data_IF_389090207151
#
_entry.id   IF_389090207151
#
_cell.length_a   1.000
_cell.length_b   1.000
_cell.length_c   1.000
_cell.angle_alpha   90.00
_cell.angle_beta   90.00
_cell.angle_gamma   90.00
#
_symmetry.space_group_name_H-M   'P 1'
#
loop_
_entity.id
_entity.type
_entity.pdbx_description
1 polymer ?
#
# COMPACT_ATOMS: atom_id res chain seq x y z
N UNK A 1 3.64 1.95 -17.91
CA UNK A 1 4.03 2.12 -19.09
C UNK A 1 4.00 0.78 -19.73
N UNK A 2 4.62 -0.47 -19.09
CA UNK A 2 4.46 -1.32 -20.07
C UNK A 2 3.81 -2.58 -20.18
N UNK A 3 2.60 -2.18 -19.71
CA UNK A 3 0.76 -3.16 -19.94
C UNK A 3 0.03 -2.08 -20.37
N UNK A 4 -0.08 -0.99 -20.28
CA UNK A 4 -1.34 0.04 -20.43
C UNK A 4 -2.04 -0.29 -19.15
N UNK A 5 -2.93 1.36 -19.26
CA UNK A 5 -3.76 1.58 -18.61
C UNK A 5 -5.22 0.46 -17.78
N UNK A 6 -5.38 -0.76 -18.73
CA UNK A 6 -6.59 -1.68 -18.63
C UNK A 6 -5.89 -2.78 -17.88
N UNK A 7 -4.37 -3.17 -18.22
CA UNK A 7 -3.19 -4.09 -16.86
C UNK A 7 -3.39 -3.58 -15.71
N UNK A 8 -2.87 -2.53 -15.47
CA UNK A 8 -2.65 -1.61 -14.46
C UNK A 8 -4.12 -1.72 -13.36
N UNK A 9 -5.31 -1.52 -14.41
CA UNK A 9 -6.50 -1.42 -13.62
C UNK A 9 -6.73 -2.77 -13.16
N UNK A 10 -6.77 -3.94 -13.72
CA UNK A 10 -6.85 -5.08 -14.00
C UNK A 10 -6.01 -5.75 -12.40
N UNK A 11 -4.81 -5.56 -12.24
CA UNK A 11 -3.94 -5.48 -11.27
C UNK A 11 -4.58 -4.79 -10.03
N UNK A 12 -4.74 -3.56 -9.62
CA UNK A 12 -5.29 -3.38 -8.67
C UNK A 12 -6.82 -3.65 -8.06
N UNK A 13 -7.96 -3.90 -9.19
CA UNK A 13 -9.06 -4.71 -9.33
C UNK A 13 -8.84 -6.27 -8.39
N UNK A 14 -7.39 -7.16 -8.92
CA UNK A 14 -7.25 -8.87 -8.53
C UNK A 14 -6.58 -8.19 -7.32
N UNK A 15 -5.65 -7.41 -6.69
CA UNK A 15 -5.41 -7.16 -5.65
C UNK A 15 -6.45 -6.79 -3.95
N UNK A 16 -7.35 -5.94 -4.66
CA UNK A 16 -8.31 -5.99 -3.92
C UNK A 16 -9.68 -7.01 -3.57
N UNK A 17 -9.91 -7.62 -5.15
CA UNK A 17 -10.99 -8.84 -4.13
C UNK A 17 -9.75 -10.31 -3.55
N UNK A 18 -8.30 -9.79 -3.79
CA UNK A 18 -7.86 -11.10 -2.77
C UNK A 18 -8.08 -10.74 -1.71
N UNK A 19 -7.81 -8.99 -1.24
CA UNK A 19 -8.18 -8.82 0.25
C UNK A 19 -9.44 -9.09 0.70
N UNK A 20 -10.33 -8.74 -0.25
CA UNK A 20 -11.85 -9.15 0.19
C UNK A 20 -11.88 -10.67 0.48
N UNK A 21 -11.33 -11.44 -0.30
CA UNK A 21 -11.17 -13.25 -0.38
C UNK A 21 -10.62 -13.28 1.02
N UNK A 22 -9.15 -12.77 1.53
CA UNK A 22 -8.39 -13.51 2.46
C UNK A 22 -9.44 -12.91 3.81
N UNK A 23 -9.85 -11.57 3.71
CA UNK A 23 -11.14 -11.49 4.94
C UNK A 23 -12.08 -12.16 5.00
N UNK A 24 -12.54 -12.66 3.93
CA UNK A 24 -13.57 -13.83 4.04
C UNK A 24 -13.38 -15.32 4.05
N UNK A 25 -11.83 -16.04 3.97
CA UNK A 25 -11.62 -17.04 4.69
C UNK A 25 -10.97 -16.69 5.95
N UNK A 26 -10.62 -15.81 6.34
CA UNK A 26 -9.89 -15.50 7.90
C UNK A 26 -11.22 -15.50 8.73
N UNK A 27 -11.81 -14.64 8.14
CA UNK A 27 -13.59 -14.80 9.04
C UNK A 27 -14.32 -15.91 9.23
N UNK A 28 -14.21 -16.79 8.13
CA UNK A 28 -14.78 -17.83 8.11
C UNK A 28 -13.83 -19.11 8.83
N UNK A 29 -12.56 -19.05 9.39
CA UNK A 29 -12.10 -19.42 10.34
C UNK A 29 -12.20 -19.28 11.35
N UNK A 30 -12.37 -17.89 12.18
CA UNK A 30 -12.68 -17.09 13.43
C UNK A 30 -14.16 -17.80 13.54
N UNK A 31 -15.02 -17.70 12.90
CA UNK A 31 -16.34 -18.25 13.39
C UNK A 31 -16.74 -19.50 12.83
N UNK A 32 -15.65 -20.36 12.90
CA UNK A 32 -16.14 -22.13 12.82
C UNK A 32 -15.41 -22.32 14.08
N UNK A 33 -16.80 -23.34 14.85
CA UNK A 33 -16.94 -24.27 15.99
C UNK A 33 -15.53 -25.06 15.80
N UNK A 34 -14.74 -24.28 16.69
CA UNK A 34 -13.33 -25.06 17.11
C UNK A 34 -13.54 -25.70 18.01
N UNK A 35 -13.13 -27.31 17.67
CA UNK A 35 -13.21 -28.13 18.89
C UNK A 35 -12.30 -27.51 19.97
N UNK A 36 -12.82 -27.07 20.78
CA UNK A 36 -11.51 -26.72 21.95
C UNK A 36 -10.68 -27.38 22.51
N UNK A 37 -10.81 -29.13 22.74
CA UNK A 37 -10.05 -29.88 22.67
C UNK A 37 -8.69 -29.90 22.58
N UNK A 38 -8.11 -29.48 21.42
CA UNK A 38 -7.02 -29.16 21.16
C UNK A 38 -6.13 -27.94 21.19
N UNK A 39 -7.21 -27.16 21.34
CA UNK A 39 -6.85 -25.79 22.19
C UNK A 39 -6.40 -25.73 23.37
N UNK A 40 -7.38 -26.73 24.27
CA UNK A 40 -7.34 -26.77 25.76
C UNK A 40 -5.65 -27.64 25.47
N UNK A 41 -5.64 -28.72 24.78
CA UNK A 41 -4.38 -29.49 25.10
C UNK A 41 -3.14 -28.01 24.87
N UNK A 42 -3.03 -27.59 23.79
CA UNK A 42 -2.24 -26.58 23.79
C UNK A 42 -2.15 -25.50 24.83
N UNK A 43 -3.13 -25.22 25.65
CA UNK A 43 -3.49 -24.06 26.93
C UNK A 43 -2.95 -24.84 28.28
N UNK A 44 -3.57 -26.08 28.10
CA UNK A 44 -2.49 -27.08 29.26
C UNK A 44 -0.96 -26.82 29.43
N UNK A 45 -0.76 -25.99 28.79
CA UNK A 45 0.86 -25.76 28.83
C UNK A 45 1.15 -24.47 28.51
N UNK A 46 -0.31 -23.55 28.47
CA UNK A 46 0.14 -22.05 28.23
C UNK A 46 -0.73 -21.25 29.43
N UNK A 47 -0.18 -20.19 29.21
CA UNK A 47 -0.51 -18.60 30.23
C UNK A 47 -2.08 -19.06 29.82
N UNK A 48 -3.21 -18.52 31.34
CA UNK A 48 -4.72 -18.15 31.44
C UNK A 48 -4.92 -16.88 30.54
N UNK A 49 -4.36 -15.84 30.26
CA UNK A 49 -4.26 -14.43 29.25
C UNK A 49 -4.34 -15.11 27.88
N UNK A 50 -4.10 -16.07 27.91
CA UNK A 50 -4.14 -16.55 25.99
C UNK A 50 -4.90 -16.49 25.24
N UNK A 51 -6.25 -16.97 26.03
CA UNK A 51 -7.35 -16.83 25.26
C UNK A 51 -8.08 -16.24 24.47
N UNK A 52 -7.46 -14.52 24.45
CA UNK A 52 -7.68 -13.65 23.99
C UNK A 52 -6.94 -13.19 22.93
N UNK A 53 -5.98 -13.62 22.55
CA UNK A 53 -5.14 -13.41 21.65
C UNK A 53 -5.38 -13.42 20.21
N UNK A 54 -6.24 -14.48 20.07
CA UNK A 54 -6.77 -14.64 19.12
C UNK A 54 -8.01 -13.33 18.21
N UNK A 55 -8.74 -13.34 19.41
CA UNK A 55 -9.64 -12.01 19.32
C UNK A 55 -8.78 -10.92 18.95
N UNK A 56 -7.91 -10.53 19.80
CA UNK A 56 -7.27 -9.22 19.65
C UNK A 56 -6.29 -9.32 17.53
N UNK A 57 -6.00 -10.24 17.60
CA UNK A 57 -5.21 -10.13 16.58
C UNK A 57 -6.52 -10.25 15.07
N UNK A 58 -7.34 -11.03 15.13
CA UNK A 58 -8.50 -10.75 14.43
C UNK A 58 -9.15 -9.60 14.41
N UNK A 59 -9.59 -9.15 15.83
CA UNK A 59 -9.67 -7.47 15.65
C UNK A 59 -9.13 -6.53 14.50
N UNK A 60 -7.62 -6.41 15.21
CA UNK A 60 -6.39 -5.94 14.43
C UNK A 60 -6.50 -5.86 12.92
N UNK A 61 -6.52 -7.14 12.71
CA UNK A 61 -6.51 -7.60 10.70
C UNK A 61 -7.76 -6.99 10.10
N UNK A 62 -8.60 -7.50 10.76
CA UNK A 62 -10.14 -6.63 9.81
C UNK A 62 -9.91 -5.11 9.60
N UNK A 63 -9.84 -4.44 11.14
CA UNK A 63 -9.37 -3.15 11.03
C UNK A 63 -8.37 -2.56 10.25
N UNK A 64 -7.18 -3.06 10.61
CA UNK A 64 -6.11 -2.76 9.75
C UNK A 64 -6.50 -3.05 8.10
N UNK A 65 -6.79 -3.98 7.47
CA UNK A 65 -7.34 -4.06 6.01
C UNK A 65 -8.32 -3.32 5.60
N UNK A 66 -9.60 -3.09 6.74
CA UNK A 66 -10.24 -1.75 6.00
C UNK A 66 -9.95 -0.60 5.80
N UNK A 67 -9.30 -0.43 6.90
CA UNK A 67 -8.75 1.32 6.84
C UNK A 67 -7.45 1.71 5.80
N UNK A 68 -6.24 0.33 5.50
CA UNK A 68 -5.93 0.14 4.27
C UNK A 68 -6.44 0.46 3.15
N UNK A 69 -7.64 -0.40 2.64
CA UNK A 69 -8.41 0.01 1.96
C UNK A 69 -9.11 1.11 1.56
N UNK A 70 -9.20 2.41 2.58
CA UNK A 70 -9.69 3.71 2.29
C UNK A 70 -8.67 4.28 2.18
N UNK A 71 -7.89 4.16 2.86
CA UNK A 71 -6.38 4.97 2.71
C UNK A 71 -5.88 4.84 1.38
N UNK A 72 -5.82 3.42 0.73
CA UNK A 72 -4.80 3.38 -0.62
C UNK A 72 -6.45 4.00 -1.57
N UNK A 73 -7.82 4.07 -1.67
CA UNK A 73 -8.53 4.78 -2.51
C UNK A 73 -8.41 6.42 -2.35
N UNK A 74 -8.26 7.18 -1.22
CA UNK A 74 -7.83 8.09 -1.11
C UNK A 74 -6.56 8.50 -1.01
N UNK A 75 -5.36 8.21 -1.12
CA UNK A 75 -4.12 8.22 -1.49
C UNK A 75 -4.39 8.05 -3.02
N UNK A 76 -4.90 7.09 -3.87
CA UNK A 76 -4.57 7.26 -4.79
C UNK A 76 -5.11 8.15 -5.72
N UNK A 77 -6.52 8.70 -5.16
CA UNK A 77 -7.46 9.87 -5.74
C UNK A 77 -6.45 11.02 -5.85
N UNK A 78 -5.49 11.44 -4.97
CA UNK A 78 -4.87 12.35 -4.57
C UNK A 78 -3.53 12.42 -5.20
N UNK A 79 -2.92 10.81 -5.88
CA UNK A 79 -1.73 11.01 -6.81
C UNK A 79 -2.27 11.67 -7.34
N UNK A 80 -3.32 11.02 -8.53
CA UNK A 80 -3.66 11.11 -9.62
C UNK A 80 -3.91 12.54 -10.02
N UNK A 81 -4.62 13.26 -8.95
CA UNK A 81 -4.99 14.80 -9.14
C UNK A 81 -3.58 15.69 -9.03
N UNK A 82 -2.84 15.31 -8.02
CA UNK A 82 -1.20 16.27 -7.76
C UNK A 82 -0.05 15.65 -9.41
N UNK A 83 -0.37 14.58 -9.70
CA UNK A 83 0.45 14.57 -10.88
C UNK A 83 0.20 15.02 -11.71
N UNK A 84 -1.51 15.57 -11.94
CA UNK A 84 -2.09 15.90 -13.28
C UNK A 84 -1.78 17.70 -13.02
N UNK A 85 -1.98 17.90 -11.22
CA UNK A 85 -1.99 19.65 -11.11
C UNK A 85 -0.17 19.83 -11.63
N UNK A 86 0.87 18.55 -11.25
CA UNK A 86 2.17 19.10 -11.73
C UNK A 86 1.94 18.94 -13.18
N UNK A 87 1.54 18.35 -14.10
CA UNK A 87 2.02 18.22 -15.38
C UNK A 87 1.36 19.76 -15.88
N UNK A 88 0.62 20.04 -15.56
CA UNK A 88 -0.01 21.38 -15.78
C UNK A 88 0.50 22.48 -15.52
N UNK A 89 0.83 22.79 -14.39
CA UNK A 89 1.88 23.67 -13.85
C UNK A 89 3.43 23.63 -14.71
N UNK A 90 4.00 22.39 -15.01
CA UNK A 90 5.38 22.02 -15.45
C UNK A 90 5.62 22.05 -17.12
N UNK A 91 3.75 22.31 -17.95
CA UNK A 91 3.73 22.28 -19.14
C UNK A 91 4.30 20.71 -19.68
N UNK A 92 3.91 19.66 -18.97
CA UNK A 92 4.94 18.45 -19.19
C UNK A 92 5.70 18.31 -18.92
N UNK A 93 6.93 19.24 -18.56
CA UNK A 93 8.40 19.17 -18.10
C UNK A 93 8.55 18.65 -16.88
N UNK A 94 9.97 17.89 -16.86
CA UNK A 94 10.16 16.95 -15.46
C UNK A 94 9.48 15.89 -15.06
N UNK A 95 9.39 15.12 -15.84
CA UNK A 95 8.12 13.60 -15.68
C UNK A 95 8.33 13.43 -14.34
N UNK A 96 10.14 13.69 -13.74
CA UNK A 96 10.42 13.06 -12.32
C UNK A 96 9.95 13.58 -11.38
N UNK A 97 9.56 15.20 -11.47
CA UNK A 97 9.20 16.05 -9.84
C UNK A 97 7.80 15.32 -10.07
N UNK A 98 6.81 15.59 -11.16
CA UNK A 98 5.74 15.28 -10.99
C UNK A 98 5.14 13.45 -10.40
N UNK A 99 6.00 13.25 -10.73
CA UNK A 99 5.96 11.39 -9.96
C UNK A 99 6.05 11.54 -8.48
N UNK A 100 7.58 11.78 -8.21
CA UNK A 100 8.03 11.79 -6.95
C UNK A 100 6.89 12.72 -6.19
N UNK A 101 6.87 13.96 -6.44
CA UNK A 101 5.85 14.89 -5.94
C UNK A 101 4.51 14.40 -5.29
N UNK A 102 4.24 14.05 -6.63
CA UNK A 102 2.55 13.36 -6.09
C UNK A 102 3.02 11.63 -5.82
N UNK A 103 3.88 10.87 -5.52
CA UNK A 103 3.87 9.85 -4.59
C UNK A 103 4.40 10.12 -2.69
N UNK A 104 5.35 11.24 -3.23
CA UNK A 104 5.87 11.87 -1.39
C UNK A 104 4.17 12.22 -1.18
N UNK A 105 3.35 13.00 -1.64
CA UNK A 105 2.45 13.19 -1.19
C UNK A 105 0.98 12.46 -0.58
N UNK A 106 0.87 11.61 -1.49
CA UNK A 106 -0.29 10.08 -1.53
C UNK A 106 0.32 9.63 -0.63
N UNK A 107 1.63 9.34 -0.26
CA UNK A 107 2.04 8.51 0.83
C UNK A 107 1.53 8.81 2.17
N UNK A 108 2.09 10.29 2.57
CA UNK A 108 1.60 11.21 3.43
C UNK A 108 -0.27 10.89 3.76
N UNK A 109 -1.12 11.01 3.09
CA UNK A 109 -1.97 11.00 2.83
C UNK A 109 -3.03 9.45 3.44
N UNK A 110 -1.72 8.23 2.42
CA UNK A 110 -1.94 7.07 3.08
C UNK A 110 -1.85 6.71 4.65
N UNK A 111 -0.33 7.01 4.81
CA UNK A 111 0.03 6.66 6.17
C UNK A 111 -0.64 7.34 7.56
N UNK A 112 -1.62 8.76 7.02
CA UNK A 112 -2.12 9.18 8.19
C UNK A 112 -3.70 8.68 7.89
N UNK A 113 -3.96 7.96 7.09
CA UNK A 113 -5.30 7.28 7.22
C UNK A 113 -5.37 5.61 7.87
N UNK A 114 -4.44 5.37 7.37
CA UNK A 114 -3.93 4.10 7.92
C UNK A 114 -3.87 3.70 9.57
N UNK A 115 -3.05 5.10 9.91
CA UNK A 115 -2.55 4.49 11.18
C UNK A 115 -3.94 5.28 11.98
N UNK A 116 -4.40 6.46 11.91
CA UNK A 116 -5.70 6.92 12.31
C UNK A 116 -6.79 5.90 12.21
N UNK A 117 -6.88 5.14 11.09
CA UNK A 117 -8.35 4.28 11.33
C UNK A 117 -7.77 3.07 11.76
N UNK A 118 -7.09 3.02 11.78
CA UNK A 118 -6.50 1.49 12.35
C UNK A 118 -6.37 1.61 14.30
N UNK A 119 -6.07 2.31 14.67
CA UNK A 119 -5.41 2.97 15.77
C UNK A 119 -6.62 3.82 16.67
N UNK A 120 -7.38 4.85 16.12
CA UNK A 120 -8.44 5.91 16.58
C UNK A 120 -9.10 5.00 17.60
N UNK A 121 -8.98 5.32 19.28
CA UNK A 121 -9.72 4.61 20.09
C UNK A 121 -9.41 2.97 21.03
N UNK A 122 -8.05 2.88 20.13
CA UNK A 122 -7.18 1.99 20.70
C UNK A 122 -5.54 2.42 21.56
N UNK A 123 -5.24 3.14 20.50
CA UNK A 123 -4.14 3.98 21.29
C UNK A 123 -4.08 5.26 21.49
N UNK A 124 -3.16 5.90 22.54
CA UNK A 124 -3.36 7.42 22.66
C UNK A 124 -3.03 8.27 21.31
N UNK A 125 -3.17 9.43 21.58
CA UNK A 125 -3.18 10.22 19.78
C UNK A 125 -1.58 10.12 19.49
N UNK A 126 -1.23 10.91 20.48
CA UNK A 126 0.35 10.61 20.65
C UNK A 126 0.79 9.69 19.87
N UNK A 127 0.93 8.39 20.43
CA UNK A 127 1.36 7.13 20.01
C UNK A 127 1.21 6.65 18.52
N UNK A 128 -0.54 7.27 17.84
CA UNK A 128 -0.51 7.46 16.60
C UNK A 128 0.44 8.32 15.78
N UNK A 129 0.38 9.81 16.38
CA UNK A 129 0.96 10.61 15.39
C UNK A 129 2.59 10.14 15.67
N UNK A 130 3.15 9.13 16.65
CA UNK A 130 4.22 8.49 16.54
C UNK A 130 4.85 7.94 15.35
N UNK A 131 3.47 6.81 15.61
CA UNK A 131 3.51 5.75 14.12
C UNK A 131 3.73 6.55 12.71
N UNK A 132 2.37 7.78 12.69
CA UNK A 132 2.28 8.20 11.27
C UNK A 132 4.03 9.07 11.00
N UNK A 133 4.69 9.54 11.85
CA UNK A 133 6.43 9.89 11.96
C UNK A 133 6.76 8.51 11.34
N UNK A 134 6.90 7.94 12.24
CA UNK A 134 7.77 6.81 11.49
C UNK A 134 7.40 6.18 10.45
N UNK A 135 6.65 6.09 10.82
CA UNK A 135 6.08 5.12 9.08
C UNK A 135 6.03 5.60 7.84
N UNK A 136 6.26 7.13 7.83
CA UNK A 136 6.37 7.90 6.29
C UNK A 136 7.67 8.13 6.29
N UNK A 137 8.42 8.74 7.52
CA UNK A 137 10.49 8.58 7.31
C UNK A 137 10.49 7.21 6.43
N UNK A 138 10.11 6.33 7.15
CA UNK A 138 10.53 5.45 6.97
C UNK A 138 10.33 5.19 5.01
N UNK A 139 9.16 5.14 5.20
CA UNK A 139 8.32 5.05 3.82
C UNK A 139 9.64 6.11 2.56
N UNK A 140 9.22 7.55 3.03
CA UNK A 140 10.08 8.43 2.39
C UNK A 140 11.83 7.62 2.55
N UNK A 141 12.21 8.01 3.15
CA UNK A 141 13.64 7.20 3.15
C UNK A 141 13.99 5.66 2.15
N UNK A 142 12.69 5.29 2.13
CA UNK A 142 12.78 3.54 1.10
C UNK A 142 12.61 4.32 -0.37
N UNK A 143 11.87 5.17 -0.59
CA UNK A 143 11.29 5.74 -2.11
C UNK A 143 12.32 6.27 -2.46
N UNK A 144 13.34 7.15 -1.51
CA UNK A 144 14.59 7.98 -2.20
C UNK A 144 15.64 7.32 -2.22
N UNK A 145 15.83 5.96 -1.19
CA UNK A 145 16.76 4.63 -2.06
C UNK A 145 16.39 3.90 -3.23
N UNK A 146 15.43 3.65 -3.31
CA UNK A 146 14.96 2.77 -4.64
C UNK A 146 15.10 3.78 -5.69
N UNK A 147 15.13 5.04 -5.97
CA UNK A 147 14.85 5.68 -7.02
C UNK A 147 16.42 5.51 -7.44
N UNK A 148 17.34 5.88 -7.51
CA UNK A 148 18.89 5.36 -8.11
C UNK A 148 18.90 3.79 -8.12
N UNK A 149 18.15 3.34 -7.72
CA UNK A 149 18.73 1.79 -7.81
C UNK A 149 17.54 1.14 -9.68
N UNK A 150 16.48 2.05 -9.74
CA UNK A 150 15.55 2.27 -11.05
C UNK A 150 16.15 2.77 -11.96
N UNK A 151 17.24 3.96 -11.44
CA UNK A 151 17.75 4.49 -12.90
C UNK A 151 19.15 3.87 -13.14
N UNK A 152 19.41 2.74 -12.98
CA UNK A 152 20.80 1.70 -12.66
C UNK A 152 19.77 0.49 -13.09
N UNK A 153 18.79 0.21 -12.74
CA UNK A 153 18.01 -0.80 -13.46
C UNK A 153 17.85 -0.50 -15.02
N UNK A 154 17.43 0.94 -14.97
CA UNK A 154 17.29 0.98 -16.79
C UNK A 154 18.43 1.31 -17.59
N UNK A 155 19.23 1.70 -17.19
CA UNK A 155 20.41 1.63 -17.62
C UNK A 155 21.17 0.98 -18.12
N UNK A 156 20.56 -0.22 -17.52
CA UNK A 156 21.62 -2.09 -17.51
C UNK A 156 20.34 -2.49 -18.06
N UNK A 157 19.59 -2.64 -18.42
CA UNK A 157 18.35 -2.88 -18.96
C UNK A 157 18.25 -2.48 -21.08
N UNK A 158 18.53 -1.04 -20.72
CA UNK A 158 19.07 -0.61 -21.86
C UNK A 158 19.91 -1.46 -22.89
N UNK A 159 20.91 -1.79 -22.57
CA UNK A 159 21.90 -2.81 -23.51
C UNK A 159 20.92 -3.79 -24.16
N UNK A 160 19.85 -4.41 -23.39
CA UNK A 160 19.06 -5.74 -24.01
C UNK A 160 17.76 -5.66 -24.54
N UNK A 161 17.37 -4.31 -24.54
CA UNK A 161 16.28 -3.81 -25.13
C UNK A 161 15.81 -2.69 -25.96
N UNK A 162 16.63 -2.53 -27.11
CA UNK A 162 16.57 -1.48 -28.05
C UNK A 162 15.15 -0.71 -28.01
N UNK A 163 14.06 -1.57 -28.49
CA UNK A 163 12.58 -1.41 -28.65
C UNK A 163 12.02 -0.42 -27.71
N UNK A 164 12.55 -0.16 -26.59
CA UNK A 164 11.83 0.54 -25.87
C UNK A 164 11.68 2.49 -26.13
N UNK A 165 12.99 2.52 -26.54
CA UNK A 165 13.20 3.95 -27.04
C UNK A 165 12.07 4.61 -28.07
N UNK A 166 11.92 3.33 -29.52
CA UNK A 166 10.77 3.63 -30.59
C UNK A 166 9.98 3.61 -30.12
N UNK A 167 9.66 2.98 -29.07
CA UNK A 167 7.78 2.96 -28.62
C UNK A 167 7.70 4.02 -27.63
N UNK A 168 8.77 4.83 -26.82
CA UNK A 168 8.26 5.42 -26.16
C UNK A 168 8.65 7.29 -26.63
N UNK A 169 9.31 7.14 -27.62
CA UNK A 169 9.08 8.73 -28.81
C UNK A 169 8.07 8.93 -29.35
N UNK A 170 7.33 7.24 -30.33
CA UNK A 170 6.34 7.36 -31.17
C UNK A 170 5.02 7.88 -29.90
N UNK A 171 5.09 7.55 -28.88
CA UNK A 171 3.93 7.77 -28.13
C UNK A 171 4.01 9.65 -27.62
N UNK A 172 5.23 9.70 -27.60
CA UNK A 172 5.52 11.43 -27.23
C UNK A 172 5.06 12.73 -28.99
N UNK A 173 5.16 11.40 -29.93
CA UNK A 173 4.78 12.05 -31.45
C UNK A 173 3.45 11.85 -31.56
N UNK A 174 2.92 11.10 -30.63
CA UNK A 174 1.20 10.60 -31.31
C UNK A 174 0.28 11.41 -30.15
N UNK A 175 0.58 12.30 -29.45
CA UNK A 175 0.23 13.84 -28.65
C UNK A 175 0.39 15.07 -28.46
#
# INVERSE_FOLDING_TARGET
>A
ELYGKKRASFLVWVGFIMSVFMLVITSVGYYMPVDRGWFEAIAAGSDPGKEHTYDYVYGYMIRGTAASMIAYLIAQLTDVKLFHFWKDLTKGKHLWLRNNGSTMVSQIVDTVAVMTITFVGVLPAEKIIELIVFGYLFKAFVALTDTPFFYLGVRLLKKWVPEFEANAAREYSAN
#
